data_IF_051797017637
#
_entry.id   IF_051797017637
#
_cell.length_a   1.000
_cell.length_b   1.000
_cell.length_c   1.000
_cell.angle_alpha   90.00
_cell.angle_beta   90.00
_cell.angle_gamma   90.00
#
_symmetry.space_group_name_H-M   'P 1'
#
loop_
_entity.id
_entity.type
_entity.pdbx_description
1 polymer ?
#
# COMPACT_ATOMS: atom_id res chain seq x y z
N UNK A 1 -7.26 14.79 1.38
CA UNK A 1 -6.57 14.79 0.77
C UNK A 1 -5.48 16.16 0.59
N UNK A 2 -6.51 17.10 -0.11
CA UNK A 2 -5.57 18.36 -0.11
C UNK A 2 -5.33 19.44 1.26
N UNK A 3 -6.03 19.49 1.85
CA UNK A 3 -6.09 20.34 2.87
C UNK A 3 -4.99 19.66 4.02
N UNK A 4 -4.50 18.26 3.78
CA UNK A 4 -4.24 17.70 4.80
C UNK A 4 -2.76 17.36 4.13
N UNK A 5 -2.50 17.65 3.09
CA UNK A 5 -0.93 17.42 1.72
C UNK A 5 -1.48 15.82 1.61
N UNK A 6 -2.00 15.10 2.10
CA UNK A 6 -2.02 13.95 1.75
C UNK A 6 -2.30 13.54 -0.14
N UNK A 7 -1.24 12.43 -0.64
CA UNK A 7 -1.14 12.25 -1.78
C UNK A 7 -1.47 10.99 -2.05
N UNK A 8 -1.21 9.99 -0.97
CA UNK A 8 -1.97 8.43 -1.59
C UNK A 8 -2.30 7.75 -0.15
N UNK A 9 -3.95 7.47 -0.87
CA UNK A 9 -4.57 6.87 0.40
C UNK A 9 -5.50 5.71 -0.27
N UNK A 10 -5.55 4.62 0.95
CA UNK A 10 -6.51 3.26 1.09
C UNK A 10 -7.58 2.94 2.28
N UNK A 11 -8.00 2.08 1.70
CA UNK A 11 -8.50 1.14 3.35
C UNK A 11 -7.97 0.26 3.75
N UNK A 12 -8.44 -0.97 2.60
CA UNK A 12 -7.94 -2.16 2.97
C UNK A 12 -6.34 -2.47 2.58
N UNK A 13 -5.28 -3.02 3.42
CA UNK A 13 -4.42 -4.14 3.00
C UNK A 13 -4.23 -5.26 3.24
N UNK A 14 -3.57 -5.47 2.17
CA UNK A 14 -3.56 -7.17 2.14
C UNK A 14 -2.29 -7.86 1.84
N UNK A 15 -2.21 -9.16 1.61
CA UNK A 15 -0.62 -9.64 1.22
C UNK A 15 -1.16 -10.36 -0.18
N UNK A 16 -0.44 -10.30 -1.41
CA UNK A 16 0.18 -10.76 -2.55
C UNK A 16 0.21 -11.96 -2.68
N UNK A 17 -0.43 -12.95 -3.02
CA UNK A 17 0.25 -14.34 -3.65
C UNK A 17 1.81 -14.20 -4.45
N UNK A 18 2.89 -14.82 -3.55
CA UNK A 18 4.06 -14.68 -3.97
C UNK A 18 4.44 -15.20 -5.53
N UNK A 19 3.20 -16.36 -5.75
CA UNK A 19 3.32 -17.19 -7.00
C UNK A 19 2.84 -16.20 -8.52
N UNK A 20 2.52 -14.89 -7.86
CA UNK A 20 2.32 -13.84 -8.75
C UNK A 20 2.84 -12.90 -9.36
N UNK A 21 4.22 -12.73 -8.19
CA UNK A 21 5.24 -11.68 -8.39
C UNK A 21 6.45 -12.21 -7.97
N UNK A 22 6.92 -13.62 -8.44
CA UNK A 22 8.35 -14.53 -7.95
C UNK A 22 9.31 -13.13 -8.42
N UNK A 23 9.31 -12.69 -9.44
CA UNK A 23 10.52 -11.35 -9.60
C UNK A 23 10.24 -10.08 -9.29
N UNK A 24 9.06 -9.50 -8.85
CA UNK A 24 8.65 -8.01 -9.05
C UNK A 24 9.89 -7.15 -7.79
N UNK A 25 9.83 -8.57 -6.28
CA UNK A 25 10.85 -7.68 -5.21
C UNK A 25 12.16 -7.17 -5.97
N UNK A 26 12.70 -8.50 -6.40
CA UNK A 26 14.25 -8.10 -6.74
C UNK A 26 14.56 -7.14 -8.04
N UNK A 27 12.93 -6.91 -9.31
CA UNK A 27 13.58 -6.25 -10.49
C UNK A 27 13.39 -4.24 -9.26
N UNK A 28 12.73 -4.40 -8.37
CA UNK A 28 12.26 -3.32 -7.49
C UNK A 28 13.85 -2.89 -6.72
N UNK A 29 14.05 -3.77 -5.80
CA UNK A 29 15.81 -3.67 -5.41
C UNK A 29 17.03 -3.24 -6.40
N UNK A 30 16.53 -3.87 -7.91
CA UNK A 30 17.23 -3.48 -8.55
C UNK A 30 17.44 -1.81 -9.03
N UNK A 31 16.04 -1.47 -9.42
CA UNK A 31 15.69 -0.14 -9.84
C UNK A 31 15.93 0.96 -8.76
N UNK A 32 16.18 0.57 -7.28
CA UNK A 32 16.46 1.25 -6.06
C UNK A 32 18.09 1.36 -6.13
N UNK A 33 18.76 0.13 -6.37
CA UNK A 33 20.63 0.35 -6.06
C UNK A 33 20.72 0.99 -7.22
N UNK A 34 19.98 1.01 -8.65
CA UNK A 34 20.40 1.92 -9.75
C UNK A 34 20.30 3.65 -9.78
N UNK A 35 19.24 3.69 -8.90
CA UNK A 35 18.97 4.82 -8.26
C UNK A 35 19.19 5.42 -7.65
N UNK A 36 20.19 6.16 -6.50
CA UNK A 36 20.20 6.31 -5.21
C UNK A 36 19.68 7.70 -5.07
N UNK A 37 18.84 7.72 -3.76
CA UNK A 37 18.29 9.15 -3.32
C UNK A 37 16.71 8.86 -3.97
N UNK A 38 16.82 8.29 -4.90
CA UNK A 38 14.82 7.92 -5.03
C UNK A 38 14.26 7.60 -3.65
N UNK A 39 14.60 6.81 -2.55
CA UNK A 39 13.76 6.65 -1.68
C UNK A 39 13.46 7.98 -0.58
N UNK A 40 12.42 8.48 -0.59
CA UNK A 40 11.69 9.21 0.02
C UNK A 40 12.27 9.03 1.51
N UNK A 41 12.84 10.22 1.88
CA UNK A 41 13.22 10.12 3.30
C UNK A 41 12.00 9.94 4.47
N UNK A 42 11.96 8.81 5.42
CA UNK A 42 10.68 8.72 6.16
C UNK A 42 9.76 7.96 5.28
N UNK A 43 10.39 7.06 4.29
CA UNK A 43 9.33 6.49 3.57
C UNK A 43 8.37 5.31 4.50
N UNK A 44 7.44 4.45 3.60
CA UNK A 44 6.74 3.31 4.31
C UNK A 44 7.77 1.73 3.93
N UNK A 45 8.86 1.82 3.58
CA UNK A 45 9.35 0.53 3.47
C UNK A 45 9.19 -0.05 4.19
N UNK A 46 9.41 0.04 5.89
CA UNK A 46 9.05 -0.92 7.04
C UNK A 46 7.90 -1.82 6.57
N UNK A 47 6.86 -1.06 6.02
CA UNK A 47 5.24 -1.56 5.74
C UNK A 47 5.75 -3.00 4.23
N UNK A 48 6.78 -2.77 3.69
CA UNK A 48 6.86 -3.81 2.36
C UNK A 48 7.48 -4.72 3.23
N UNK A 49 8.82 -4.59 4.09
CA UNK A 49 9.52 -5.85 4.25
C UNK A 49 9.64 -6.77 5.47
N UNK A 50 10.03 -7.65 5.96
CA UNK A 50 9.79 -8.55 6.46
C UNK A 50 10.88 -8.23 7.95
N UNK A 51 11.80 -7.75 7.43
CA UNK A 51 12.59 -7.28 8.49
C UNK A 51 13.38 -5.59 8.07
N UNK A 52 12.79 -4.79 8.56
CA UNK A 52 13.32 -3.37 8.76
C UNK A 52 14.39 -2.42 8.89
N UNK A 53 15.36 -3.78 9.67
CA UNK A 53 16.61 -3.07 10.10
C UNK A 53 17.79 -3.04 8.99
N UNK A 54 17.31 -4.29 7.65
CA UNK A 54 17.96 -4.53 6.24
C UNK A 54 17.91 -3.00 5.48
N UNK A 55 16.65 -2.54 5.62
CA UNK A 55 15.68 -1.84 4.42
C UNK A 55 15.62 -2.51 3.28
N UNK A 56 15.90 -1.90 2.06
CA UNK A 56 15.67 -2.31 0.49
C UNK A 56 16.27 -3.85 0.13
N UNK A 57 16.98 -4.31 1.18
CA UNK A 57 17.93 -5.21 0.58
C UNK A 57 17.04 -6.63 1.90
N UNK A 58 16.28 -6.19 2.42
CA UNK A 58 15.16 -6.97 3.31
C UNK A 58 14.43 -7.72 2.06
N UNK A 59 13.82 -9.15 2.26
CA UNK A 59 12.59 -9.68 1.57
C UNK A 59 11.12 -8.77 1.80
N UNK A 60 10.50 -9.31 0.32
CA UNK A 60 9.15 -8.44 0.59
C UNK A 60 8.41 -9.40 1.37
N UNK A 61 7.39 -8.42 2.47
CA UNK A 61 6.26 -9.50 2.99
C UNK A 61 5.53 -9.48 2.45
N UNK A 62 5.57 -9.17 0.92
CA UNK A 62 3.72 -9.54 -0.20
C UNK A 62 3.02 -8.65 0.38
N UNK A 63 3.04 -7.05 1.25
CA UNK A 63 1.65 -6.50 1.71
C UNK A 63 1.74 -5.48 1.41
N UNK A 64 0.34 -5.09 0.53
CA UNK A 64 0.09 -4.10 -0.41
C UNK A 64 -1.03 -3.45 0.27
N UNK A 65 -1.25 -2.07 -0.67
CA UNK A 65 -2.65 -1.39 -0.43
C UNK A 65 -3.66 -1.85 -1.26
N UNK A 66 -4.62 -2.13 -1.38
CA UNK A 66 -5.63 -2.79 -2.45
C UNK A 66 -6.22 -1.94 -3.18
N UNK A 67 -5.65 -1.89 -3.98
CA UNK A 67 -5.94 -0.91 -5.26
C UNK A 67 -7.46 -0.53 -5.54
N UNK A 68 -8.59 -1.33 -5.30
CA UNK A 68 -9.81 -1.51 -5.33
C UNK A 68 -10.94 -0.36 -5.45
N UNK A 69 -9.80 0.53 -4.05
CA UNK A 69 -10.17 1.88 -3.27
C UNK A 69 -8.40 2.53 -2.87
N UNK A 70 -8.79 3.03 -4.25
CA UNK A 70 -7.31 4.44 -4.18
C UNK A 70 -8.06 5.94 -4.39
N UNK A 71 -7.58 6.89 -3.42
CA UNK A 71 -7.86 8.12 -3.69
C UNK A 71 -6.43 9.05 -3.57
N UNK A 72 -6.00 9.29 -5.30
CA UNK A 72 -4.60 9.69 -5.20
C UNK A 72 -4.64 11.00 -5.80
N UNK A 73 -4.06 11.62 -5.58
CA UNK A 73 -3.32 12.83 -6.49
C UNK A 73 -2.31 12.41 -7.81
N UNK A 74 -3.11 12.60 -8.64
CA UNK A 74 -2.79 11.97 -10.06
C UNK A 74 -1.03 12.74 -10.21
N UNK A 75 -0.74 13.90 -9.47
CA UNK A 75 0.59 14.21 -10.04
C UNK A 75 1.96 13.53 -9.62
N UNK A 76 1.63 13.01 -8.73
CA UNK A 76 2.44 11.15 -8.22
C UNK A 76 2.91 10.58 -9.11
N UNK A 77 1.32 9.52 -10.37
CA UNK A 77 1.40 9.08 -11.28
C UNK A 77 2.36 9.05 -12.17
N UNK A 78 2.14 11.11 -12.42
CA UNK A 78 2.93 11.68 -13.42
C UNK A 78 3.96 12.36 -13.12
N UNK A 79 4.59 11.50 -12.44
CA UNK A 79 6.09 12.32 -11.47
C UNK A 79 6.93 11.37 -12.64
N UNK A 80 7.97 12.29 -12.71
CA UNK A 80 9.08 11.75 -13.66
C UNK A 80 9.59 10.29 -12.72
N UNK A 81 9.70 10.23 -11.64
CA UNK A 81 9.90 9.29 -10.59
C UNK A 81 9.11 7.92 -10.84
N UNK A 82 7.52 7.85 -10.45
CA UNK A 82 6.87 6.53 -11.31
C UNK A 82 7.29 6.38 -12.56
N UNK A 83 7.58 7.69 -13.46
CA UNK A 83 7.11 7.12 -14.82
C UNK A 83 8.60 6.26 -15.08
N UNK A 84 9.88 6.65 -14.49
CA UNK A 84 11.05 5.68 -14.60
C UNK A 84 10.95 3.90 -14.11
N UNK A 85 10.42 4.57 -12.75
CA UNK A 85 10.06 2.98 -11.87
C UNK A 85 9.25 2.01 -12.73
N UNK A 86 8.06 2.33 -13.20
CA UNK A 86 6.38 1.99 -14.01
C UNK A 86 7.55 0.95 -15.67
N UNK A 87 8.10 2.34 -15.97
CA UNK A 87 8.84 2.22 -17.09
C UNK A 87 10.38 0.93 -16.91
N UNK A 88 10.52 0.89 -15.87
CA UNK A 88 11.73 -0.66 -15.60
C UNK A 88 11.19 -1.56 -15.35
N UNK A 89 10.08 -1.63 -14.27
CA UNK A 89 8.87 -2.77 -14.46
C UNK A 89 8.55 -3.22 -16.12
N UNK A 90 8.14 -2.92 -16.34
CA UNK A 90 7.56 -2.86 -17.87
C UNK A 90 8.94 -3.44 -18.94
N UNK A 91 9.39 -2.79 -19.11
CA UNK A 91 10.74 -3.29 -19.47
C UNK A 91 11.11 -4.63 -19.19
N UNK A 92 11.02 -5.18 -17.99
CA UNK A 92 11.41 -6.40 -17.22
C UNK A 92 9.93 -7.44 -17.74
N UNK A 93 8.85 -7.20 -17.81
CA UNK A 93 8.17 -8.14 -18.67
C UNK A 93 7.23 -8.71 -17.59
N UNK A 94 7.68 -8.65 -16.29
CA UNK A 94 6.36 -9.51 -15.13
C UNK A 94 5.10 -9.34 -15.25
N UNK A 95 4.70 -8.15 -15.80
CA UNK A 95 3.56 -7.58 -16.07
C UNK A 95 2.66 -8.87 -16.98
N UNK A 96 3.51 -9.20 -17.98
CA UNK A 96 2.85 -10.28 -18.62
C UNK A 96 3.61 -12.17 -18.41
N UNK A 97 4.74 -12.19 -18.10
CA UNK A 97 5.50 -12.96 -17.82
C UNK A 97 5.13 -13.78 -16.64
N UNK A 98 5.28 -13.32 -15.58
CA UNK A 98 3.96 -13.41 -14.51
C UNK A 98 2.77 -12.70 -14.24
N UNK A 99 2.42 -12.36 -13.23
CA UNK A 99 1.05 -11.73 -12.75
C UNK A 99 1.33 -10.39 -12.08
N UNK A 100 2.36 -9.60 -12.60
CA UNK A 100 2.24 -8.34 -11.66
C UNK A 100 1.08 -7.21 -11.48
N UNK A 101 0.15 -7.27 -11.08
CA UNK A 101 -1.23 -6.70 -11.05
C UNK A 101 -0.63 -5.09 -10.22
N UNK A 102 -1.31 -3.99 -10.79
CA UNK A 102 -1.14 -2.21 -10.65
C UNK A 102 -1.29 -2.24 -8.46
N UNK A 103 -1.98 -3.36 -7.60
CA UNK A 103 -1.69 -3.12 -6.53
C UNK A 103 -0.34 -2.97 -5.89
N UNK A 104 0.50 -4.52 -6.23
CA UNK A 104 1.45 -3.90 -5.64
C UNK A 104 2.70 -3.38 -6.54
N UNK A 105 2.49 -2.64 -7.40
CA UNK A 105 3.14 -1.68 -8.21
C UNK A 105 3.17 -0.47 -7.51
N UNK A 106 1.81 -0.07 -7.56
CA UNK A 106 1.22 1.23 -6.73
C UNK A 106 1.43 1.64 -5.37
N UNK A 107 1.18 0.27 -4.61
CA UNK A 107 1.63 -0.08 -3.37
C UNK A 107 2.97 0.24 -3.15
N UNK A 108 4.23 -0.60 -3.68
CA UNK A 108 5.52 -0.18 -3.72
C UNK A 108 5.95 1.12 -4.33
N UNK A 109 5.59 1.66 -5.25
CA UNK A 109 6.12 3.00 -5.69
C UNK A 109 5.76 4.02 -4.46
N UNK A 110 4.32 4.55 -4.18
CA UNK A 110 3.53 5.03 -3.12
C UNK A 110 4.86 4.82 -1.60
N UNK A 111 5.09 3.50 -0.93
CA UNK A 111 5.52 3.27 0.33
C UNK A 111 7.54 3.62 0.02
N UNK A 112 7.83 3.44 -1.31
CA UNK A 112 9.02 3.83 -1.50
C UNK A 112 9.60 5.10 -1.67
N UNK A 113 8.49 5.96 -2.66
CA UNK A 113 8.46 7.35 -3.05
C UNK A 113 7.88 8.44 -2.72
N UNK A 114 7.17 8.11 -1.72
CA UNK A 114 6.39 9.43 -0.92
C UNK A 114 6.62 9.22 0.63
N UNK A 115 7.26 9.95 1.74
CA UNK A 115 7.31 10.24 2.90
C UNK A 115 5.93 10.00 3.39
N UNK A 116 6.05 8.74 4.56
CA UNK A 116 5.40 8.07 4.99
C UNK A 116 3.68 9.13 5.69
N UNK A 117 4.22 10.41 6.10
CA UNK A 117 3.06 10.92 6.20
C UNK A 117 2.27 11.99 5.07
N UNK A 118 2.92 11.44 3.66
CA UNK A 118 1.84 11.55 2.34
C UNK A 118 0.88 10.58 2.10
N UNK A 119 0.99 9.35 3.25
CA UNK A 119 0.39 8.02 2.68
C UNK A 119 -0.89 8.44 3.65
N UNK A 120 -2.34 8.12 3.47
CA UNK A 120 -3.36 7.88 4.34
C UNK A 120 -4.38 7.14 4.57
N UNK A 121 -4.36 6.27 5.82
CA UNK A 121 -5.35 5.06 5.83
C UNK A 121 -6.69 5.56 6.14
N UNK A 122 -8.20 5.22 5.58
CA UNK A 122 -8.58 5.30 6.10
C UNK A 122 -9.82 4.47 7.01
N UNK A 123 -9.75 4.95 8.39
CA UNK A 123 -9.94 3.89 9.21
C UNK A 123 -11.55 4.97 9.45
N UNK A 124 -12.47 5.83 8.92
CA UNK A 124 -13.41 5.77 9.12
C UNK A 124 -14.05 5.74 7.92
N UNK A 125 -14.09 5.05 6.75
CA UNK A 125 -14.45 5.00 5.72
C UNK A 125 -14.80 3.12 5.46
N UNK A 126 -16.15 2.80 5.78
CA UNK A 126 -16.80 1.78 5.34
C UNK A 126 -16.46 1.37 3.57
N UNK A 127 -16.02 -0.15 3.64
CA UNK A 127 -15.59 -0.19 1.98
C UNK A 127 -15.52 -1.46 2.11
N UNK A 128 -16.67 -2.06 1.24
CA UNK A 128 -16.79 -3.75 0.59
C UNK A 128 -16.42 -3.74 -0.89
N UNK A 129 -15.73 -4.37 -1.00
CA UNK A 129 -15.30 -5.39 -2.48
C UNK A 129 -15.17 -7.14 -2.43
N UNK A 130 -16.05 -7.94 -3.29
CA UNK A 130 -16.04 -8.78 -2.95
C UNK A 130 -14.46 -9.64 -2.61
N UNK A 131 -13.97 -10.87 -1.50
CA UNK A 131 -14.88 -10.95 -0.46
C UNK A 131 -14.54 -9.94 0.48
N UNK A 132 -14.11 -8.77 1.02
CA UNK A 132 -13.05 -8.17 1.64
C UNK A 132 -13.99 -6.94 2.43
N UNK A 133 -14.21 -6.42 3.23
CA UNK A 133 -15.13 -5.43 3.99
C UNK A 133 -13.86 -4.84 5.05
N UNK A 134 -13.69 -3.45 4.98
CA UNK A 134 -13.15 -2.44 5.76
C UNK A 134 -14.43 -2.16 6.93
N UNK A 135 -14.30 -2.08 8.05
CA UNK A 135 -15.46 -1.80 8.64
C UNK A 135 -15.17 -1.05 9.88
N UNK A 136 -15.40 0.20 9.94
CA UNK A 136 -15.31 0.60 10.74
C UNK A 136 -15.42 0.17 12.60
N UNK A 137 -14.47 0.32 13.43
CA UNK A 137 -14.60 -0.41 14.57
C UNK A 137 -15.50 -0.14 15.72
N UNK A 138 -15.06 1.20 15.77
CA UNK A 138 -15.93 2.26 16.65
C UNK A 138 -17.67 2.07 16.64
N UNK A 139 -18.40 1.82 17.04
CA UNK A 139 -20.31 0.97 17.02
C UNK A 139 -20.30 2.86 17.53
N UNK A 140 -19.81 3.08 18.78
CA UNK A 140 -21.04 4.24 18.98
C UNK A 140 -20.52 5.47 17.74
N UNK A 141 -19.62 5.50 17.39
CA UNK A 141 -19.16 6.28 16.48
C UNK A 141 -19.20 6.76 14.68
N UNK A 142 -19.50 5.53 14.85
CA UNK A 142 -19.46 4.87 13.35
C UNK A 142 -21.48 4.26 13.07
N UNK A 143 -22.09 3.63 13.91
CA UNK A 143 -23.14 2.69 13.65
C UNK A 143 -24.00 3.47 14.07
N UNK A 144 -23.95 3.60 15.72
CA UNK A 144 -24.93 4.22 16.01
C UNK A 144 -25.50 5.41 16.13
N UNK A 145 -25.21 6.36 15.07
CA UNK A 145 -25.61 6.90 13.72
C UNK A 145 -26.07 6.72 12.54
N UNK A 146 -26.50 5.50 11.90
CA UNK A 146 -26.42 4.97 10.71
C UNK A 146 -25.48 5.60 9.90
N UNK A 147 -24.31 6.25 9.89
CA UNK A 147 -23.29 6.85 9.14
C UNK A 147 -22.27 5.17 8.23
N UNK A 148 -22.45 3.65 8.91
CA UNK A 148 -21.96 3.04 8.92
C UNK A 148 -23.40 1.83 8.76
N UNK A 149 -23.28 0.70 8.12
CA UNK A 149 -24.09 0.03 7.72
C UNK A 149 -23.79 -1.51 8.04
N UNK A 150 -21.89 -1.60 7.94
CA UNK A 150 -21.66 -2.90 7.75
C UNK A 150 -21.45 -3.94 9.25
N UNK A 151 -21.04 -4.90 9.24
CA UNK A 151 -20.62 -5.47 10.58
C UNK A 151 -19.25 -5.35 11.32
N UNK A 152 -18.90 -4.55 12.06
CA UNK A 152 -17.57 -4.59 12.42
C UNK A 152 -17.11 -5.71 12.55
N UNK A 153 -17.65 -6.72 13.08
CA UNK A 153 -17.05 -8.09 13.56
C UNK A 153 -16.38 -9.16 12.04
N UNK A 154 -17.56 -8.53 10.42
CA UNK A 154 -16.37 -8.72 9.26
C UNK A 154 -15.69 -7.85 8.36
N UNK A 155 -14.77 -7.05 9.57
CA UNK A 155 -14.06 -6.40 8.86
C UNK A 155 -12.85 -7.41 9.11
N UNK A 156 -12.20 -7.28 7.42
CA UNK A 156 -10.84 -7.86 6.94
C UNK A 156 -9.88 -7.70 7.78
N UNK A 157 -9.82 -6.18 8.52
CA UNK A 157 -8.73 -5.78 9.15
C UNK A 157 -8.96 -6.66 10.79
N UNK A 158 -9.37 -7.10 11.07
CA UNK A 158 -9.41 -7.97 12.21
C UNK A 158 -9.07 -9.06 12.53
N UNK A 159 -7.39 -9.36 12.39
CA UNK A 159 -6.71 -10.60 12.75
C UNK A 159 -7.04 -11.42 11.19
N UNK A 160 -7.43 -11.39 10.47
CA UNK A 160 -7.36 -12.14 8.97
C UNK A 160 -5.72 -12.50 8.87
N UNK A 161 -5.46 -13.64 8.38
CA UNK A 161 -3.73 -14.02 7.90
C UNK A 161 -3.62 -13.26 6.83
N UNK A 162 -3.90 -12.94 6.43
CA UNK A 162 -3.83 -12.61 5.22
C UNK A 162 -4.06 -10.79 4.79
N UNK A 163 -4.30 -10.18 5.83
CA UNK A 163 -4.94 -8.53 5.90
C UNK A 163 -2.63 -8.05 6.70
N UNK A 164 -3.13 -7.19 6.08
CA UNK A 164 -1.81 -5.98 6.28
C UNK A 164 -2.03 -5.32 7.44
N UNK A 165 -3.27 -5.39 7.70
CA UNK A 165 -3.63 -4.68 8.94
C UNK A 165 -2.29 -4.22 10.19
N UNK A 166 -1.74 -4.98 10.67
CA UNK A 166 -1.05 -5.01 12.12
C UNK A 166 -0.01 -4.42 11.88
N UNK A 167 0.42 -4.17 10.28
CA UNK A 167 1.67 -3.11 9.90
C UNK A 167 1.47 -1.87 9.78
N UNK A 168 -0.12 -1.19 10.09
CA UNK A 168 -0.57 0.09 9.68
C UNK A 168 0.76 1.24 10.30
N UNK A 169 1.26 0.84 11.28
CA UNK A 169 1.67 2.01 11.90
C UNK A 169 3.04 2.20 11.45
N UNK A 170 3.39 1.42 10.43
CA UNK A 170 4.28 1.80 9.16
C UNK A 170 4.22 2.63 8.13
N UNK A 171 3.28 2.97 8.41
CA UNK A 171 1.99 3.76 7.43
C UNK A 171 1.67 4.86 8.33
N UNK A 172 1.39 4.85 9.43
CA UNK A 172 0.52 5.97 10.12
C UNK A 172 1.32 6.89 11.28
N UNK A 173 1.93 8.25 11.03
CA UNK A 173 2.10 8.54 11.46
C UNK A 173 1.42 9.52 12.44
N UNK A 174 1.31 9.02 13.60
CA UNK A 174 0.42 9.95 14.70
C UNK A 174 0.92 11.14 14.68
N UNK A 175 0.90 12.26 14.11
CA UNK A 175 1.03 13.58 14.74
C UNK A 175 0.59 14.36 13.65
#
# INVERSE_FOLDING_TARGET
MEENKKVFSFSISLMEYQSTIPSLWKTVQGFVRANPGLLAANSSLDFLVKDPSRGIESDYNLCQFWSNLEIVDMRFWRSATYANFFGHLDRAGGIYYERWAEGPIHSIAAALFLPRAQIHRWDDLGYFQPPFSHCPPDYDRFHANGKCFCDPLENFDLGQPYSCDPLKESIDSHT
#
